data_IF_299132756104
#
_entry.id   IF_299132756104
#
_cell.length_a   1.000
_cell.length_b   1.000
_cell.length_c   1.000
_cell.angle_alpha   90.00
_cell.angle_beta   90.00
_cell.angle_gamma   90.00
#
_symmetry.space_group_name_H-M   'P 1'
#
loop_
_entity.id
_entity.type
_entity.pdbx_description
1 polymer ?
#
# COMPACT_ATOMS: atom_id res chain seq x y z
N UNK A 1 0.55 10.81 -13.74
CA UNK A 1 1.51 11.66 -13.28
C UNK A 1 2.14 11.22 -12.11
N UNK A 2 3.33 10.92 -11.94
CA UNK A 2 4.10 10.82 -10.65
C UNK A 2 4.71 12.28 -10.30
N UNK A 3 4.79 12.54 -9.19
CA UNK A 3 5.08 13.59 -8.58
C UNK A 3 6.68 13.53 -8.07
N UNK A 4 7.22 14.81 -9.21
CA UNK A 4 8.72 14.35 -9.18
C UNK A 4 9.06 14.59 -7.32
N UNK A 5 10.56 13.99 -7.28
CA UNK A 5 11.60 14.32 -6.30
C UNK A 5 11.69 15.92 -6.00
N UNK A 6 11.33 15.89 -4.81
CA UNK A 6 11.37 17.50 -4.46
C UNK A 6 12.52 17.49 -3.42
N UNK A 7 13.96 17.88 -3.62
CA UNK A 7 14.82 17.97 -2.67
C UNK A 7 15.12 19.68 -2.10
N UNK A 8 14.56 20.11 -0.79
CA UNK A 8 14.64 21.42 0.13
C UNK A 8 16.05 21.37 0.53
N UNK A 9 16.67 22.94 1.02
CA UNK A 9 17.50 22.56 1.85
C UNK A 9 17.28 24.18 2.99
N UNK A 10 17.16 24.19 3.63
CA UNK A 10 16.68 25.01 4.73
C UNK A 10 17.78 25.21 5.69
N UNK A 11 17.86 26.28 6.40
CA UNK A 11 19.35 27.25 6.87
C UNK A 11 20.26 27.04 6.88
N UNK A 12 20.73 26.39 5.33
CA UNK A 12 22.07 26.07 4.81
C UNK A 12 21.72 26.11 3.53
N UNK A 13 23.59 26.28 2.76
CA UNK A 13 23.35 26.59 1.62
C UNK A 13 23.33 25.32 0.91
N UNK A 14 22.66 24.98 -0.46
CA UNK A 14 22.48 23.91 -0.82
C UNK A 14 24.11 22.98 -1.43
N UNK A 15 23.84 22.24 -1.09
CA UNK A 15 25.30 21.20 -1.50
C UNK A 15 24.49 19.97 -2.65
N UNK A 16 25.61 19.96 -3.48
CA UNK A 16 25.64 19.37 -4.81
C UNK A 16 26.04 17.94 -4.45
N UNK A 17 26.84 17.97 -3.30
CA UNK A 17 27.13 16.18 -2.74
C UNK A 17 26.19 15.93 -2.08
N UNK A 18 25.44 16.79 -1.31
CA UNK A 18 24.11 15.77 -0.81
C UNK A 18 23.25 15.98 -1.33
N UNK A 19 22.58 16.40 -2.44
CA UNK A 19 21.77 16.52 -4.00
C UNK A 19 22.15 15.43 -4.70
N UNK A 20 23.53 14.92 -4.92
CA UNK A 20 23.51 13.77 -6.14
C UNK A 20 23.78 12.67 -5.05
N UNK A 21 23.64 12.94 -3.76
CA UNK A 21 23.89 11.10 -3.15
C UNK A 21 22.17 11.09 -2.92
N UNK A 22 21.20 11.98 -2.37
CA UNK A 22 20.21 11.59 -2.57
C UNK A 22 19.07 11.24 -3.91
N UNK A 23 19.50 11.82 -4.70
CA UNK A 23 19.26 10.92 -6.21
C UNK A 23 20.03 9.83 -6.54
N UNK A 24 21.09 9.27 -6.22
CA UNK A 24 21.36 7.72 -5.66
C UNK A 24 20.20 6.94 -5.30
N UNK A 25 20.14 7.12 -3.99
CA UNK A 25 19.71 6.80 -3.09
C UNK A 25 18.10 6.30 -3.66
N UNK A 26 17.78 7.82 -4.09
CA UNK A 26 15.88 7.37 -4.10
C UNK A 26 16.09 6.75 -5.54
N UNK A 27 16.36 6.60 -6.78
CA UNK A 27 16.94 6.01 -7.62
C UNK A 27 17.00 4.09 -7.40
N UNK A 28 17.35 4.17 -6.26
CA UNK A 28 17.34 2.61 -5.63
C UNK A 28 16.05 2.17 -5.01
N UNK A 29 14.75 2.92 -4.30
CA UNK A 29 14.19 3.13 -3.79
C UNK A 29 12.79 3.34 -5.00
N UNK A 30 12.84 4.11 -5.97
CA UNK A 30 11.74 3.98 -7.44
C UNK A 30 11.28 3.02 -8.03
N UNK A 31 12.78 1.99 -7.99
CA UNK A 31 13.21 1.35 -9.13
C UNK A 31 12.37 -0.39 -8.10
N UNK A 32 12.01 -0.06 -6.43
CA UNK A 32 11.96 -1.40 -6.20
C UNK A 32 10.71 -1.28 -5.41
N UNK A 33 9.99 0.31 -5.20
CA UNK A 33 9.36 0.46 -4.78
C UNK A 33 8.10 0.86 -5.67
N UNK A 34 6.74 0.85 -5.22
CA UNK A 34 5.75 1.77 -6.26
C UNK A 34 5.34 3.10 -5.36
N UNK A 35 5.61 4.35 -5.87
CA UNK A 35 6.16 5.89 -5.31
C UNK A 35 5.72 6.37 -5.84
N UNK A 36 4.57 7.24 -5.20
CA UNK A 36 4.10 8.25 -6.07
C UNK A 36 4.64 9.95 -6.09
N UNK A 37 5.87 9.55 -5.33
CA UNK A 37 6.48 11.14 -5.18
C UNK A 37 6.90 11.31 -3.87
N UNK A 38 8.15 12.17 -3.62
CA UNK A 38 8.65 12.40 -2.58
C UNK A 38 9.08 13.71 -2.28
N UNK A 39 9.32 14.21 -0.81
CA UNK A 39 9.70 15.04 -0.97
C UNK A 39 11.01 15.27 0.74
N UNK A 40 11.87 15.78 0.14
CA UNK A 40 13.51 15.50 0.99
C UNK A 40 13.62 16.95 1.41
N UNK A 41 13.74 17.18 3.08
CA UNK A 41 13.90 18.41 3.32
C UNK A 41 15.17 18.20 4.30
N UNK A 42 16.49 18.83 3.96
CA UNK A 42 17.75 18.65 4.35
C UNK A 42 17.67 20.34 5.13
N UNK A 43 17.87 20.03 6.47
CA UNK A 43 17.71 21.41 7.59
C UNK A 43 19.34 21.32 8.10
N UNK A 44 20.06 22.68 8.60
CA UNK A 44 20.55 22.96 9.43
C UNK A 44 19.36 23.59 10.87
N UNK A 45 19.79 23.27 11.57
CA UNK A 45 18.74 23.98 13.15
C UNK A 45 19.43 25.37 13.36
N UNK A 46 18.29 26.34 13.76
CA UNK A 46 18.37 27.48 13.84
C UNK A 46 19.76 27.83 15.21
N UNK A 47 20.59 28.17 14.55
CA UNK A 47 21.38 29.36 15.80
C UNK A 47 21.83 28.78 17.47
N UNK A 48 23.00 27.83 17.28
CA UNK A 48 23.90 27.40 18.16
C UNK A 48 25.58 27.45 17.93
N UNK A 49 26.12 28.39 18.07
CA UNK A 49 27.46 28.59 17.51
C UNK A 49 28.41 27.33 17.43
N UNK A 50 27.78 26.23 18.30
CA UNK A 50 28.61 25.66 19.23
C UNK A 50 28.20 23.73 19.16
N UNK A 51 27.08 23.74 18.02
CA UNK A 51 26.30 22.57 17.48
C UNK A 51 26.06 22.57 16.54
N UNK A 52 26.41 22.04 15.47
CA UNK A 52 26.07 22.06 14.04
C UNK A 52 25.34 20.41 14.69
N UNK A 53 23.89 20.82 13.95
CA UNK A 53 23.14 19.53 13.50
C UNK A 53 22.35 19.18 12.71
N UNK A 54 22.14 18.48 11.69
CA UNK A 54 22.11 18.17 10.63
C UNK A 54 20.76 17.46 10.63
N UNK A 55 19.14 17.80 10.54
CA UNK A 55 18.45 17.41 10.29
C UNK A 55 17.91 16.80 9.02
N UNK A 56 17.34 15.30 8.48
CA UNK A 56 16.93 14.81 7.37
C UNK A 56 15.59 14.35 7.41
N UNK A 57 14.55 15.41 6.79
CA UNK A 57 13.12 14.86 6.62
C UNK A 57 12.69 14.41 5.19
N UNK A 58 12.35 12.99 5.18
CA UNK A 58 11.86 12.53 3.85
C UNK A 58 10.25 12.06 4.15
N UNK A 59 9.43 12.64 3.18
CA UNK A 59 7.91 12.13 3.10
C UNK A 59 7.79 11.37 1.85
N UNK A 60 7.47 10.06 1.71
CA UNK A 60 7.03 9.46 0.45
C UNK A 60 5.87 9.13 0.25
N UNK A 61 4.74 9.57 -0.58
CA UNK A 61 3.95 8.96 -1.37
C UNK A 61 4.13 7.84 -1.76
N UNK A 62 2.83 6.59 -1.15
CA UNK A 62 2.83 5.01 -1.61
C UNK A 62 0.93 5.20 -1.62
N UNK A 63 0.70 4.16 -2.52
CA UNK A 63 -0.40 3.73 -2.58
C UNK A 63 -0.92 3.18 -1.50
N UNK A 64 -1.82 4.01 -1.15
CA UNK A 64 -3.10 3.71 0.72
C UNK A 64 -2.05 4.52 1.31
N UNK A 65 -0.99 5.37 0.91
CA UNK A 65 -0.82 6.42 2.53
C UNK A 65 0.23 7.12 2.00
N UNK A 66 0.66 8.02 3.37
CA UNK A 66 2.16 8.41 3.15
C UNK A 66 3.09 7.95 4.28
N UNK A 67 4.59 8.02 4.05
CA UNK A 67 5.58 7.68 4.79
C UNK A 67 6.42 8.40 5.46
N UNK A 68 6.79 9.23 6.38
CA UNK A 68 7.50 10.56 6.86
C UNK A 68 8.68 9.82 8.06
N UNK A 69 9.57 9.52 7.77
CA UNK A 69 10.83 9.59 8.56
C UNK A 69 11.64 10.80 8.82
N UNK A 70 11.90 10.88 9.94
CA UNK A 70 12.85 12.28 10.67
C UNK A 70 14.64 11.89 11.05
N UNK A 71 15.45 12.17 10.53
CA UNK A 71 16.55 12.06 11.58
C UNK A 71 17.61 13.39 12.06
N UNK A 72 17.80 13.22 12.66
CA UNK A 72 18.19 14.55 13.20
C UNK A 72 20.20 13.91 14.16
N UNK A 73 21.20 14.98 13.55
CA UNK A 73 22.23 14.23 13.93
C UNK A 73 23.26 15.06 14.39
N UNK A 74 23.77 15.75 15.70
CA UNK A 74 25.07 16.13 15.99
C UNK A 74 25.94 16.18 15.16
N UNK A 75 26.55 16.71 14.34
CA UNK A 75 27.71 16.58 13.51
C UNK A 75 29.26 17.63 14.38
N UNK A 76 29.77 16.46 14.42
CA UNK A 76 31.16 16.51 15.64
C UNK A 76 32.55 17.49 14.77
N UNK A 77 32.46 16.99 13.17
CA UNK A 77 33.78 17.78 12.50
C UNK A 77 32.47 17.65 10.70
N UNK A 78 33.10 18.63 9.93
CA UNK A 78 32.36 18.80 8.88
C UNK A 78 32.30 17.68 7.82
N UNK A 79 31.56 17.72 6.62
CA UNK A 79 30.94 16.97 5.60
C UNK A 79 31.12 15.36 5.45
N UNK A 80 31.43 14.55 6.18
CA UNK A 80 31.73 13.27 5.93
C UNK A 80 30.59 12.55 6.67
N UNK A 81 30.01 13.38 7.77
CA UNK A 81 28.84 13.01 8.37
C UNK A 81 27.42 13.54 8.18
N UNK A 82 27.82 14.55 7.16
CA UNK A 82 26.31 14.97 6.44
C UNK A 82 25.71 14.36 5.67
N UNK A 83 26.37 13.59 4.58
CA UNK A 83 26.35 12.05 3.54
C UNK A 83 25.75 10.88 4.99
N UNK A 84 26.14 10.57 5.72
CA UNK A 84 25.52 9.86 6.94
C UNK A 84 24.46 9.38 7.37
N UNK A 85 24.10 10.94 7.75
CA UNK A 85 22.43 11.41 8.27
C UNK A 85 21.86 10.78 7.04
N UNK A 86 22.08 11.48 5.59
CA UNK A 86 21.05 11.56 4.37
C UNK A 86 20.85 9.54 4.38
N UNK A 87 22.21 8.66 4.54
CA UNK A 87 21.98 7.21 4.05
C UNK A 87 20.78 6.67 5.33
N UNK A 88 21.23 7.02 6.57
CA UNK A 88 20.59 6.83 8.27
C UNK A 88 18.83 6.91 7.94
N UNK A 89 18.57 8.24 7.01
CA UNK A 89 17.24 8.78 7.08
C UNK A 89 16.45 7.54 5.75
N UNK A 90 17.67 7.75 4.73
CA UNK A 90 16.93 6.85 3.66
C UNK A 90 17.00 4.84 3.98
N UNK A 91 17.89 4.41 5.00
CA UNK A 91 17.55 3.06 5.36
C UNK A 91 16.72 2.92 6.12
N UNK A 92 16.16 4.63 6.65
CA UNK A 92 14.86 3.97 7.70
C UNK A 92 13.78 3.97 6.97
N UNK A 93 13.61 4.96 5.97
CA UNK A 93 12.61 4.99 4.74
C UNK A 93 12.36 3.66 4.14
N UNK A 94 13.20 3.25 4.11
CA UNK A 94 13.40 2.02 3.03
C UNK A 94 12.34 0.78 3.82
N UNK A 95 12.70 0.84 5.19
CA UNK A 95 12.57 -0.47 6.03
C UNK A 95 11.10 -0.20 6.07
N UNK A 96 10.18 1.40 6.76
CA UNK A 96 9.23 1.60 6.54
C UNK A 96 8.57 1.38 4.91
N UNK A 97 8.81 1.10 3.81
CA UNK A 97 8.32 1.03 2.69
C UNK A 97 8.41 -0.71 2.34
N UNK A 98 9.21 -1.23 3.34
CA UNK A 98 9.61 -2.38 3.48
C UNK A 98 7.89 -3.07 4.12
N UNK A 99 7.83 -2.69 5.12
CA UNK A 99 6.79 -3.00 5.95
C UNK A 99 5.94 -2.84 5.56
N UNK A 100 5.37 -1.24 4.90
CA UNK A 100 4.01 -1.51 3.95
C UNK A 100 3.91 -1.97 2.90
N UNK A 101 4.73 -2.60 2.16
CA UNK A 101 4.63 -3.32 1.01
C UNK A 101 4.08 -4.92 1.78
N UNK A 102 4.86 -5.21 2.98
CA UNK A 102 4.54 -6.40 3.27
C UNK A 102 3.09 -6.60 4.11
N UNK A 103 2.82 -5.12 4.60
CA UNK A 103 1.33 -4.87 5.12
C UNK A 103 0.53 -5.24 3.73
N UNK A 104 0.33 -4.54 2.76
CA UNK A 104 -0.17 -4.61 1.51
C UNK A 104 -0.36 -5.87 1.07
N UNK A 105 0.92 -6.54 1.00
CA UNK A 105 0.48 -8.19 0.63
C UNK A 105 0.24 -9.31 1.48
N UNK A 106 0.28 -8.64 2.94
CA UNK A 106 -0.67 -9.27 3.54
C UNK A 106 -2.56 -9.45 3.68
N UNK A 107 -2.42 -8.05 3.72
CA UNK A 107 -3.90 -7.96 3.17
C UNK A 107 -4.65 -8.44 2.02
N UNK A 108 -4.03 -8.61 0.95
CA UNK A 108 -4.29 -9.10 -0.01
C UNK A 108 -4.34 -10.79 0.52
N UNK A 109 -3.45 -11.40 0.71
CA UNK A 109 -3.53 -12.47 1.07
C UNK A 109 -4.56 -12.62 2.19
N UNK A 110 -4.61 -12.44 3.27
CA UNK A 110 -5.67 -12.55 4.23
C UNK A 110 -7.27 -12.34 3.58
N UNK A 111 -7.27 -12.08 2.63
CA UNK A 111 -8.43 -11.53 1.60
C UNK A 111 -8.72 -12.91 0.93
N UNK A 112 -7.33 -13.52 0.33
CA UNK A 112 -7.18 -14.96 -0.41
C UNK A 112 -7.61 -16.28 0.81
N UNK A 113 -7.14 -15.99 1.78
CA UNK A 113 -7.05 -17.23 2.88
C UNK A 113 -8.77 -17.17 3.68
N UNK A 114 -9.64 -15.92 3.69
CA UNK A 114 -10.89 -16.07 4.55
C UNK A 114 -11.74 -16.24 3.21
N UNK A 115 -11.31 -16.86 1.93
CA UNK A 115 -12.55 -17.07 1.71
C UNK A 115 -13.24 -18.27 2.07
N UNK A 116 -15.36 -18.14 2.21
CA UNK A 116 -15.73 -18.71 2.86
C UNK A 116 -16.66 -19.93 1.90
N UNK A 117 -16.90 -20.75 2.25
CA UNK A 117 -18.31 -21.33 1.12
C UNK A 117 -19.44 -21.16 1.27
N UNK A 118 -20.56 -20.64 0.15
CA UNK A 118 -21.44 -20.11 0.33
C UNK A 118 -22.48 -21.46 -1.14
N UNK A 119 -23.78 -21.03 -0.93
CA UNK A 119 -24.47 -21.77 -2.25
C UNK A 119 -25.15 -20.41 -3.00
N UNK A 120 -25.28 -20.64 -4.28
CA UNK A 120 -25.98 -19.73 -4.71
C UNK A 120 -27.47 -19.55 -4.76
N UNK A 121 -28.19 -18.51 -4.09
CA UNK A 121 -29.95 -18.84 -3.80
C UNK A 121 -31.06 -18.13 -4.66
N UNK A 122 -30.02 -17.11 -5.39
CA UNK A 122 -31.16 -16.52 -6.48
C UNK A 122 -30.15 -15.48 -7.28
N UNK A 123 -30.90 -15.71 -8.44
CA UNK A 123 -30.11 -15.21 -9.40
C UNK A 123 -31.11 -14.08 -10.50
N UNK A 124 -29.98 -12.81 -10.61
CA UNK A 124 -31.09 -11.84 -11.49
C UNK A 124 -30.29 -11.38 -12.83
N UNK A 125 -30.24 -12.29 -13.64
CA UNK A 125 -29.12 -11.57 -14.71
C UNK A 125 -29.26 -10.80 -15.71
N UNK A 126 -30.66 -10.38 -15.50
CA UNK A 126 -31.27 -8.96 -16.39
C UNK A 126 -31.03 -7.91 -15.66
N UNK A 127 -30.49 -8.15 -14.19
CA UNK A 127 -29.98 -6.87 -13.66
C UNK A 127 -28.49 -7.05 -12.96
N UNK A 128 -28.22 -7.95 -13.68
CA UNK A 128 -26.43 -8.58 -13.22
C UNK A 128 -26.25 -8.68 -11.50
N UNK A 129 -27.41 -8.99 -10.94
CA UNK A 129 -26.84 -9.71 -9.59
C UNK A 129 -27.11 -10.46 -9.03
N UNK A 130 -26.67 -11.05 -8.35
CA UNK A 130 -27.14 -12.25 -7.60
C UNK A 130 -27.72 -12.46 -5.61
N UNK A 131 -27.49 -13.58 -5.18
CA UNK A 131 -27.96 -13.55 -3.86
C UNK A 131 -26.74 -15.31 -3.25
N UNK A 132 -25.86 -15.48 -2.32
CA UNK A 132 -25.55 -16.34 -2.16
C UNK A 132 -25.61 -16.53 -0.61
N UNK A 133 -25.93 -17.66 0.05
CA UNK A 133 -26.21 -18.60 1.03
C UNK A 133 -25.45 -18.76 1.90
N UNK A 134 -24.59 -18.19 2.77
CA UNK A 134 -23.96 -18.94 4.11
C UNK A 134 -24.39 -20.67 4.41
N UNK A 135 -23.29 -20.92 4.98
CA UNK A 135 -23.65 -21.74 6.49
C UNK A 135 -24.55 -21.44 7.46
N UNK A 136 -24.49 -20.47 7.89
CA UNK A 136 -25.27 -19.66 8.32
C UNK A 136 -26.81 -19.45 8.31
N UNK A 137 -26.67 -19.33 7.34
CA UNK A 137 -28.32 -18.71 6.27
C UNK A 137 -28.21 -17.46 6.54
N UNK A 138 -26.69 -16.40 6.42
CA UNK A 138 -27.34 -15.67 5.92
C UNK A 138 -27.01 -15.39 4.91
N UNK A 139 -28.17 -14.28 3.80
CA UNK A 139 -28.03 -13.91 2.41
C UNK A 139 -27.17 -12.59 2.27
N UNK A 140 -26.26 -12.90 1.46
CA UNK A 140 -24.92 -11.80 1.04
C UNK A 140 -25.33 -11.53 -0.72
N UNK A 141 -25.50 -9.96 -0.62
CA UNK A 141 -25.42 -9.27 -2.21
C UNK A 141 -24.27 -10.07 -3.00
N UNK A 142 -24.61 -9.85 -4.18
CA UNK A 142 -23.04 -10.10 -5.25
C UNK A 142 -23.61 -9.17 -6.64
N UNK A 143 -22.61 -8.72 -7.09
CA UNK A 143 -22.88 -7.70 -8.42
C UNK A 143 -22.00 -8.88 -9.36
N UNK A 144 -22.10 -8.76 -10.85
CA UNK A 144 -21.12 -9.67 -11.68
C UNK A 144 -19.84 -8.99 -11.69
N UNK A 145 -19.79 -7.72 -11.40
CA UNK A 145 -18.20 -7.54 -11.12
C UNK A 145 -17.58 -8.04 -10.55
N UNK A 146 -17.82 -8.61 -9.35
CA UNK A 146 -16.94 -8.87 -8.43
C UNK A 146 -16.99 -10.51 -8.64
N UNK A 147 -17.84 -11.42 -9.35
CA UNK A 147 -17.06 -12.32 -10.27
C UNK A 147 -15.64 -12.54 -10.59
N UNK A 148 -14.80 -13.70 -10.30
CA UNK A 148 -13.37 -13.26 -10.36
C UNK A 148 -13.05 -14.48 -11.59
N UNK A 149 -13.80 -15.67 -11.74
CA UNK A 149 -14.07 -16.98 -12.63
C UNK A 149 -14.86 -17.53 -13.40
N UNK A 150 -15.91 -16.95 -13.49
CA UNK A 150 -16.73 -17.18 -14.33
C UNK A 150 -17.72 -16.09 -14.57
N UNK A 151 -18.66 -15.72 -15.33
CA UNK A 151 -19.85 -15.09 -16.00
C UNK A 151 -21.14 -15.27 -15.07
N UNK A 152 -21.83 -14.46 -14.99
CA UNK A 152 -23.32 -14.87 -14.18
C UNK A 152 -24.05 -15.85 -14.58
N UNK A 153 -24.05 -15.84 -16.37
CA UNK A 153 -24.70 -16.88 -17.06
C UNK A 153 -24.60 -18.12 -16.82
N UNK A 154 -23.23 -18.40 -16.37
CA UNK A 154 -22.67 -19.65 -15.61
C UNK A 154 -23.25 -20.28 -14.55
N UNK A 155 -23.18 -18.95 -13.58
CA UNK A 155 -24.14 -19.61 -12.34
C UNK A 155 -25.54 -20.15 -12.26
N UNK A 156 -25.86 -21.29 -11.63
CA UNK A 156 -27.21 -21.67 -11.34
C UNK A 156 -27.33 -21.25 -9.89
N UNK A 157 -28.63 -21.52 -9.48
CA UNK A 157 -29.23 -21.43 -8.52
C UNK A 157 -28.77 -22.74 -7.38
N UNK A 158 -28.17 -23.38 -6.34
CA UNK A 158 -27.44 -24.40 -5.80
C UNK A 158 -26.44 -24.34 -5.94
N UNK A 159 -24.98 -23.45 -7.20
CA UNK A 159 -24.10 -23.53 -7.29
C UNK A 159 -23.43 -23.33 -6.02
N UNK A 160 -22.57 -24.44 -5.68
CA UNK A 160 -21.21 -24.48 -4.78
C UNK A 160 -20.43 -23.14 -4.90
N UNK A 161 -20.15 -22.08 -4.18
CA UNK A 161 -18.94 -20.86 -4.52
C UNK A 161 -18.07 -20.44 -3.09
N UNK A 162 -17.08 -19.80 -3.76
CA UNK A 162 -16.44 -19.08 -2.59
C UNK A 162 -16.42 -17.66 -2.51
N UNK A 163 -17.06 -16.80 -1.50
CA UNK A 163 -16.90 -15.26 -1.54
C UNK A 163 -15.93 -14.66 -0.39
N UNK A 164 -15.33 -13.41 -0.97
CA UNK A 164 -15.04 -12.53 0.42
C UNK A 164 -15.94 -11.54 0.70
N UNK A 165 -16.02 -11.04 1.87
CA UNK A 165 -16.97 -9.84 2.30
C UNK A 165 -16.39 -8.36 2.23
N UNK A 166 -16.97 -7.54 1.41
CA UNK A 166 -16.70 -6.18 1.63
C UNK A 166 -17.00 -5.62 2.89
N UNK A 167 -16.06 -4.56 2.88
CA UNK A 167 -15.98 -4.00 4.34
C UNK A 167 -17.24 -3.31 4.81
N UNK A 168 -17.86 -2.99 3.82
CA UNK A 168 -19.05 -2.07 4.46
C UNK A 168 -20.39 -2.54 3.80
N UNK A 169 -21.07 -2.91 4.76
CA UNK A 169 -22.51 -2.92 3.78
C UNK A 169 -23.39 -2.37 2.95
N UNK A 170 -23.56 -2.68 1.82
CA UNK A 170 -24.69 -2.22 1.03
C UNK A 170 -25.99 -1.55 1.42
N UNK A 171 -26.81 -0.94 0.53
CA UNK A 171 -28.41 -0.80 0.50
C UNK A 171 -28.73 -1.93 0.82
N UNK A 172 -28.47 -2.95 0.42
CA UNK A 172 -29.07 -4.68 0.48
C UNK A 172 -28.62 -5.54 1.51
N UNK A 173 -27.71 -5.00 2.30
CA UNK A 173 -26.87 -5.78 3.48
C UNK A 173 -25.93 -5.99 3.72
N UNK A 174 -25.40 -7.05 3.75
CA UNK A 174 -24.46 -7.84 3.48
C UNK A 174 -23.93 -8.08 2.33
N UNK A 175 -22.40 -7.44 1.45
CA UNK A 175 -21.64 -7.94 0.10
C UNK A 175 -20.64 -8.85 0.04
N UNK A 176 -20.61 -9.00 -1.35
CA UNK A 176 -19.44 -9.74 -1.49
C UNK A 176 -18.27 -9.06 -2.30
N UNK A 177 -17.40 -8.90 -1.86
CA UNK A 177 -16.14 -8.08 -2.81
C UNK A 177 -15.33 -8.79 -3.74
N UNK A 178 -15.66 -10.52 -3.46
CA UNK A 178 -15.70 -11.70 -4.84
C UNK A 178 -16.18 -12.20 -4.48
N UNK A 179 -16.45 -13.07 -5.74
CA UNK A 179 -17.47 -14.33 -5.68
C UNK A 179 -16.25 -15.23 -6.76
N UNK A 180 -15.88 -16.22 -6.02
CA UNK A 180 -15.21 -17.79 -7.09
C UNK A 180 -16.29 -19.08 -7.09
N UNK A 181 -16.59 -19.51 -8.45
CA UNK A 181 -16.92 -20.59 -8.68
C UNK A 181 -16.25 -22.09 -7.83
N UNK A 182 -16.95 -23.10 -7.34
CA UNK A 182 -15.95 -24.32 -6.81
C UNK A 182 -15.59 -25.01 -8.18
N UNK A 183 -14.93 -25.26 -8.27
CA UNK A 183 -14.82 -26.32 -9.44
C UNK A 183 -13.31 -25.99 -10.60
N UNK A 184 -13.09 -24.36 -10.59
CA UNK A 184 -12.58 -24.30 -11.89
C UNK A 184 -10.90 -24.92 -10.85
N UNK A 185 -10.11 -25.20 -11.53
CA UNK A 185 -9.04 -25.65 -11.11
C UNK A 185 -7.73 -24.72 -10.21
N UNK A 186 -8.11 -24.94 -9.17
CA UNK A 186 -7.07 -24.16 -7.98
C UNK A 186 -6.88 -25.01 -6.76
N UNK A 187 -6.15 -25.58 -6.80
CA UNK A 187 -5.79 -26.93 -5.91
C UNK A 187 -5.40 -25.76 -4.35
N UNK A 188 -6.26 -26.25 -3.58
CA UNK A 188 -6.57 -25.71 -1.78
C UNK A 188 -4.98 -26.77 -1.67
N UNK A 189 -3.92 -25.08 -1.39
CA UNK A 189 -2.80 -26.29 -0.75
C UNK A 189 -2.81 -25.41 0.80
#
# INVERSE_FOLDING_TARGET
MQEPLQISFHNMAPSEALERRVRELWAKLERRYDIIGARIVIEAPHKQPHKSTLGVSISIGVPGGDITVKREQRLHEADDHAAWVVNEAFSAAERQLEDHAQKLRRDVKAHEDERAYARVVRLYPEQDYGFIETRERLNIYFHRDVLRDADLDDLKEGSEVLYTLAADEGSMGPMASGVWTVGSDHPVR
#
